data_IF_128124087967
#
_entry.id   IF_128124087967
#
_cell.length_a   1.000
_cell.length_b   1.000
_cell.length_c   1.000
_cell.angle_alpha   90.00
_cell.angle_beta   90.00
_cell.angle_gamma   90.00
#
_symmetry.space_group_name_H-M   'P 1'
#
loop_
_entity.id
_entity.type
_entity.pdbx_description
1 polymer ?
#
# COMPACT_ATOMS: atom_id res chain seq x y z
N UNK A 1 2.28 -16.26 -14.98
CA UNK A 1 1.33 -15.44 -15.17
C UNK A 1 2.12 -14.28 -14.86
N UNK A 2 3.11 -13.64 -15.75
CA UNK A 2 4.15 -12.31 -15.24
C UNK A 2 3.51 -11.22 -15.58
N UNK A 3 2.30 -11.20 -16.30
CA UNK A 3 1.68 -9.77 -17.37
C UNK A 3 1.06 -9.24 -16.24
N UNK A 4 0.43 -10.05 -14.66
CA UNK A 4 -0.24 -8.70 -13.98
C UNK A 4 0.98 -7.58 -13.31
N UNK A 5 1.46 -8.32 -13.13
CA UNK A 5 2.93 -7.27 -12.04
C UNK A 5 2.78 -6.53 -13.06
N UNK A 6 3.19 -6.81 -14.37
CA UNK A 6 3.92 -5.85 -14.75
C UNK A 6 3.04 -4.31 -14.76
N UNK A 7 1.33 -4.68 -14.96
CA UNK A 7 0.40 -4.08 -15.39
C UNK A 7 0.19 -3.43 -14.39
N UNK A 8 0.66 -3.68 -12.83
CA UNK A 8 0.12 -3.41 -11.42
C UNK A 8 0.26 -1.40 -11.39
N UNK A 9 1.41 -1.00 -12.03
CA UNK A 9 2.14 0.24 -11.95
C UNK A 9 0.93 1.40 -12.73
N UNK A 10 0.50 1.41 -14.37
CA UNK A 10 -0.27 1.11 -14.73
C UNK A 10 -1.66 1.37 -14.35
N UNK A 11 -2.25 0.04 -14.18
CA UNK A 11 -3.49 -0.21 -13.33
C UNK A 11 -3.90 0.73 -12.23
N UNK A 12 -2.93 0.84 -11.57
CA UNK A 12 -3.13 1.66 -10.30
C UNK A 12 -3.28 2.97 -10.48
N UNK A 13 -2.36 3.43 -11.37
CA UNK A 13 -2.28 4.52 -11.71
C UNK A 13 -3.38 5.17 -12.38
N UNK A 14 -3.99 4.18 -13.26
CA UNK A 14 -5.83 4.36 -13.82
C UNK A 14 -6.43 4.52 -12.68
N UNK A 15 -6.58 3.72 -12.09
CA UNK A 15 -7.40 3.61 -11.06
C UNK A 15 -7.58 5.04 -9.85
N UNK A 16 -6.64 5.80 -9.64
CA UNK A 16 -6.26 6.97 -9.02
C UNK A 16 -7.13 7.74 -10.19
N UNK A 17 -6.59 7.91 -11.04
CA UNK A 17 -6.90 9.29 -12.26
C UNK A 17 -8.51 9.35 -12.11
N UNK A 18 -8.95 7.79 -12.27
CA UNK A 18 -10.65 7.39 -12.42
C UNK A 18 -11.06 7.73 -11.39
N UNK A 19 -10.54 7.45 -10.32
CA UNK A 19 -11.38 8.28 -8.87
C UNK A 19 -11.75 9.24 -8.84
N UNK A 20 -10.35 10.14 -9.33
CA UNK A 20 -10.37 11.52 -9.08
C UNK A 20 -11.16 12.70 -9.83
N UNK A 21 -11.09 11.78 -10.95
CA UNK A 21 -12.28 12.42 -11.79
C UNK A 21 -14.11 12.29 -11.83
N UNK A 22 -13.87 10.90 -10.92
CA UNK A 22 -15.75 10.24 -10.74
C UNK A 22 -16.25 11.45 -9.51
N UNK A 23 -15.03 11.43 -8.94
CA UNK A 23 -15.93 12.00 -7.19
C UNK A 23 -15.85 13.29 -7.29
N UNK A 24 -15.32 14.39 -8.08
CA UNK A 24 -15.05 15.62 -8.52
C UNK A 24 -14.61 17.01 -7.49
N UNK A 25 -13.88 16.37 -6.27
CA UNK A 25 -12.40 17.19 -5.97
C UNK A 25 -11.74 16.45 -6.74
N UNK A 26 -10.35 17.50 -7.56
CA UNK A 26 -9.87 17.68 -8.51
C UNK A 26 -8.52 16.78 -7.69
N UNK A 27 -8.60 16.90 -6.12
CA UNK A 27 -7.37 17.07 -5.33
C UNK A 27 -7.76 16.04 -4.47
N UNK A 28 -8.43 14.67 -4.32
CA UNK A 28 -8.19 13.32 -3.48
C UNK A 28 -7.12 13.16 -3.04
N UNK A 29 -6.84 13.36 -1.92
CA UNK A 29 -5.09 12.97 -1.37
C UNK A 29 -5.51 11.17 -1.20
N UNK A 30 -4.15 10.41 -1.42
CA UNK A 30 -4.41 8.99 -1.67
C UNK A 30 -2.88 8.51 -1.09
N UNK A 31 -3.48 7.65 -0.28
CA UNK A 31 -2.08 7.04 0.78
C UNK A 31 -2.30 5.67 0.58
N UNK A 32 -1.20 5.13 -0.51
CA UNK A 32 -0.93 3.94 -0.88
C UNK A 32 -0.30 3.06 0.26
N UNK A 33 -0.63 2.11 0.43
CA UNK A 33 0.39 1.30 1.56
C UNK A 33 0.63 0.46 0.62
N UNK A 34 2.38 0.44 0.69
CA UNK A 34 2.95 -0.85 0.11
C UNK A 34 3.00 -1.95 0.49
N UNK A 35 2.77 -2.79 -0.54
CA UNK A 35 1.94 -4.30 0.07
C UNK A 35 3.47 -5.35 1.08
N UNK A 36 2.99 -5.94 2.19
CA UNK A 36 4.63 -6.39 3.06
C UNK A 36 4.59 -7.86 2.40
N UNK A 37 3.61 -8.20 2.76
CA UNK A 37 3.60 -9.85 2.24
C UNK A 37 2.41 -10.36 1.62
N UNK A 38 2.45 -11.74 0.77
CA UNK A 38 1.05 -12.24 0.28
C UNK A 38 0.19 -13.41 1.11
N UNK A 39 -0.56 -13.58 0.59
CA UNK A 39 -1.09 -14.74 1.05
C UNK A 39 -0.62 -16.09 1.21
N UNK A 40 -0.45 -16.58 2.50
CA UNK A 40 0.29 -17.91 2.56
C UNK A 40 -0.68 -19.26 2.27
N UNK A 41 -2.25 -19.32 2.61
CA UNK A 41 -3.01 -20.26 2.09
C UNK A 41 -3.22 -20.50 0.69
N UNK A 42 -2.25 -20.11 -0.24
CA UNK A 42 -2.26 -20.00 -1.57
C UNK A 42 -0.82 -20.21 -1.83
N UNK A 43 -0.50 -21.60 -2.92
CA UNK A 43 0.75 -21.74 -3.24
C UNK A 43 1.07 -21.05 -4.47
N UNK A 44 1.01 -19.19 -4.14
CA UNK A 44 1.30 -18.19 -5.62
C UNK A 44 2.17 -18.16 -5.15
N UNK A 45 3.49 -17.97 -6.17
CA UNK A 45 4.54 -17.58 -6.54
C UNK A 45 4.93 -16.07 -5.92
N UNK A 46 5.94 -15.97 -4.90
CA UNK A 46 5.56 -14.33 -4.78
C UNK A 46 7.24 -13.41 -5.07
N UNK A 47 7.23 -14.21 -6.62
CA UNK A 47 8.52 -13.46 -7.71
C UNK A 47 8.14 -12.04 -7.91
N UNK A 48 6.87 -11.80 -7.79
CA UNK A 48 5.94 -10.44 -8.11
C UNK A 48 5.69 -9.45 -7.04
N UNK A 49 6.15 -9.95 -6.08
CA UNK A 49 5.90 -8.49 -4.85
C UNK A 49 6.97 -7.34 -4.93
N UNK A 50 8.25 -7.89 -5.12
CA UNK A 50 9.23 -6.71 -5.22
C UNK A 50 8.50 -5.52 -6.19
N UNK A 51 8.20 -6.28 -7.67
CA UNK A 51 7.59 -5.54 -8.62
C UNK A 51 6.27 -4.40 -8.49
N UNK A 52 5.45 -5.40 -7.96
CA UNK A 52 4.37 -4.80 -7.17
C UNK A 52 4.81 -3.49 -6.45
N UNK A 53 5.93 -3.57 -5.11
CA UNK A 53 5.90 -3.17 -4.56
C UNK A 53 6.56 -1.76 -5.20
N UNK A 54 7.41 -1.91 -6.19
CA UNK A 54 7.96 -0.75 -7.10
C UNK A 54 6.93 -0.29 -7.98
N UNK A 55 5.66 -0.73 -8.44
CA UNK A 55 4.84 0.03 -8.98
C UNK A 55 4.11 0.88 -7.87
N UNK A 56 3.77 0.45 -6.82
CA UNK A 56 3.13 1.39 -5.76
C UNK A 56 3.79 2.70 -5.35
N UNK A 57 5.42 2.23 -5.31
CA UNK A 57 6.45 3.82 -5.27
C UNK A 57 6.15 4.42 -6.12
N UNK A 58 6.20 3.76 -7.43
CA UNK A 58 6.73 4.77 -8.47
C UNK A 58 5.46 5.45 -9.07
N UNK A 59 4.11 5.23 -8.68
CA UNK A 59 2.62 5.85 -8.87
C UNK A 59 2.76 7.24 -7.87
N UNK A 60 3.19 6.69 -6.43
CA UNK A 60 3.27 8.46 -5.93
C UNK A 60 4.68 9.52 -5.73
N UNK A 61 5.56 8.59 -6.78
CA UNK A 61 6.14 9.42 -7.91
C UNK A 61 5.79 10.49 -8.75
N UNK A 62 4.56 9.74 -9.76
CA UNK A 62 4.55 10.72 -11.10
C UNK A 62 3.49 10.72 -10.46
N UNK A 63 2.39 10.48 -9.85
CA UNK A 63 1.00 11.44 -9.29
C UNK A 63 1.49 12.55 -8.34
N UNK A 64 0.51 13.58 -8.21
CA UNK A 64 0.44 14.40 -6.85
C UNK A 64 -0.65 13.92 -6.36
N UNK A 65 -0.60 14.65 -4.99
CA UNK A 65 -1.33 14.37 -3.80
C UNK A 65 -1.36 12.87 -3.69
N UNK A 66 -0.25 11.75 -4.09
CA UNK A 66 -0.26 10.35 -3.59
C UNK A 66 1.04 10.56 -2.82
N UNK A 67 1.17 9.68 -1.58
CA UNK A 67 1.95 9.06 -0.67
C UNK A 67 2.14 7.89 -0.57
N UNK A 68 2.97 7.03 -0.61
CA UNK A 68 3.69 5.95 -0.21
C UNK A 68 3.91 5.39 1.02
N UNK A 69 3.04 4.91 1.90
CA UNK A 69 3.82 4.52 2.86
C UNK A 69 4.30 2.77 2.77
N UNK A 70 5.69 2.63 3.78
CA UNK A 70 6.13 0.99 3.58
C UNK A 70 5.79 0.45 4.97
N UNK A 71 5.19 -0.80 4.18
CA UNK A 71 4.35 -1.67 5.43
C UNK A 71 5.59 -2.17 5.87
N UNK A 72 6.37 -2.40 5.57
CA UNK A 72 7.47 -3.30 5.91
C UNK A 72 8.54 -2.74 6.97
N UNK A 73 8.26 -1.43 7.07
CA UNK A 73 8.90 -0.25 8.10
C UNK A 73 8.20 -0.51 9.25
N UNK A 74 6.92 -1.29 9.11
CA UNK A 74 6.24 -1.62 10.71
C UNK A 74 6.66 -2.80 11.62
N UNK A 75 6.90 -2.63 12.50
CA UNK A 75 7.30 -3.61 14.21
C UNK A 75 6.66 -4.79 14.06
N UNK A 76 7.57 -5.44 12.81
CA UNK A 76 7.09 -7.05 11.92
C UNK A 76 8.15 -7.44 12.49
N UNK A 77 8.29 -9.09 12.95
CA UNK A 77 9.43 -10.01 13.28
C UNK A 77 9.17 -10.90 12.25
N UNK A 78 9.40 -11.15 10.95
CA UNK A 78 9.12 -12.48 9.77
C UNK A 78 9.69 -13.04 10.15
N UNK A 79 10.81 -13.59 11.27
CA UNK A 79 11.22 -14.73 11.22
C UNK A 79 10.34 -15.94 12.91
N UNK A 80 9.77 -14.71 13.76
CA UNK A 80 9.34 -15.57 14.35
C UNK A 80 6.81 -15.22 14.23
N UNK A 81 6.94 -14.67 13.27
CA UNK A 81 5.79 -13.97 12.60
C UNK A 81 4.71 -13.09 13.49
N UNK A 82 5.82 -12.39 14.83
CA UNK A 82 4.92 -11.68 15.59
C UNK A 82 4.71 -10.38 14.96
N UNK A 83 3.27 -10.03 14.73
CA UNK A 83 2.90 -9.00 14.17
C UNK A 83 1.78 -9.43 12.60
N UNK A 84 2.37 -10.43 12.46
CA UNK A 84 0.98 -10.81 11.64
C UNK A 84 0.57 -11.99 11.90
N UNK A 85 -1.06 -12.54 11.91
CA UNK A 85 -2.46 -13.26 12.17
C UNK A 85 -1.51 -14.45 11.92
N UNK A 86 -2.55 -15.37 12.63
CA UNK A 86 -2.19 -17.05 12.28
C UNK A 86 -2.14 -17.74 10.98
N UNK A 87 -2.82 -16.64 10.43
CA UNK A 87 -2.23 -17.29 8.81
C UNK A 87 -1.93 -16.79 7.77
N UNK A 88 -0.49 -15.96 8.42
CA UNK A 88 0.33 -15.75 8.02
C UNK A 88 0.21 -14.75 7.02
N UNK A 89 -1.01 -14.35 6.29
CA UNK A 89 -0.90 -13.41 5.42
C UNK A 89 -1.68 -11.89 5.62
N UNK A 90 -1.92 -11.93 7.28
CA UNK A 90 -2.56 -10.59 7.59
C UNK A 90 -2.42 -10.05 8.73
N UNK A 91 -1.81 -8.49 8.37
CA UNK A 91 -1.51 -8.06 10.34
C UNK A 91 -2.15 -8.23 11.29
N UNK A 92 -1.99 -9.15 12.12
CA UNK A 92 -2.77 -8.88 13.63
C UNK A 92 -3.07 -7.38 13.84
N UNK A 93 -4.16 -7.54 14.85
CA UNK A 93 -4.39 -6.30 15.83
C UNK A 93 -3.80 -4.60 15.87
N UNK A 94 -2.48 -5.73 16.60
CA UNK A 94 -1.93 -4.34 17.21
C UNK A 94 -0.78 -3.78 16.04
N UNK A 95 -0.54 -4.71 14.87
CA UNK A 95 0.07 -4.24 13.96
C UNK A 95 -0.83 -2.99 13.01
N UNK A 96 -2.17 -3.65 12.95
CA UNK A 96 -3.52 -2.96 12.39
C UNK A 96 -3.30 -1.40 13.41
N UNK A 97 -3.63 -1.45 14.39
CA UNK A 97 -3.29 -0.16 14.90
C UNK A 97 -2.11 0.81 14.86
N UNK A 98 -1.05 0.01 14.79
CA UNK A 98 0.39 0.86 14.22
C UNK A 98 0.21 1.69 13.01
N UNK A 99 -0.23 0.79 11.98
CA UNK A 99 -1.00 1.34 10.78
C UNK A 99 -1.63 2.61 10.39
N UNK A 100 -2.68 2.21 11.49
CA UNK A 100 -3.89 3.03 11.37
C UNK A 100 -3.55 4.33 11.92
N UNK A 101 -2.84 4.11 12.83
CA UNK A 101 -1.62 6.02 13.76
C UNK A 101 -0.92 6.37 12.65
N UNK A 102 -0.17 5.42 11.77
CA UNK A 102 0.90 6.30 10.83
C UNK A 102 0.04 6.49 9.61
N UNK A 103 -1.06 5.97 8.81
CA UNK A 103 -1.90 6.59 8.04
C UNK A 103 -2.72 8.19 8.64
N UNK A 104 -2.96 7.89 9.90
CA UNK A 104 -3.22 9.46 10.47
C UNK A 104 -2.56 10.13 10.26
N UNK A 105 -0.99 10.14 10.92
CA UNK A 105 0.05 10.70 11.20
C UNK A 105 0.36 11.27 9.16
N UNK A 106 0.32 10.41 8.68
CA UNK A 106 0.80 10.65 7.33
C UNK A 106 -0.08 11.69 6.44
N UNK A 107 -1.07 11.50 6.72
CA UNK A 107 -2.22 12.31 6.33
C UNK A 107 -2.15 13.28 7.07
N UNK A 108 -2.28 13.79 8.14
CA UNK A 108 -1.97 15.17 8.77
C UNK A 108 -0.63 16.04 8.15
N UNK A 109 0.28 15.12 7.98
CA UNK A 109 1.81 15.39 7.49
C UNK A 109 1.89 16.19 6.24
N UNK A 110 1.16 15.67 5.13
CA UNK A 110 1.29 15.80 3.94
C UNK A 110 -0.03 16.60 3.60
N UNK A 111 -1.17 16.22 3.94
CA UNK A 111 -2.54 16.91 3.84
C UNK A 111 -3.53 17.52 4.53
N UNK A 112 -2.81 17.93 5.79
CA UNK A 112 -3.61 18.55 6.87
C UNK A 112 -3.45 20.03 7.00
N UNK A 113 -3.21 20.46 5.78
CA UNK A 113 -3.43 22.06 5.24
C UNK A 113 -4.77 22.14 4.52
N UNK A 114 -5.31 20.78 3.89
CA UNK A 114 -6.32 20.63 3.71
C UNK A 114 -7.63 20.46 4.33
N UNK A 115 -7.71 21.00 5.63
CA UNK A 115 -8.56 20.81 6.59
C UNK A 115 -8.82 21.92 7.08
#
# INVERSE_FOLDING_TARGET
MNDTAIRYKDNLKKFFTDIRDDIKPRYLPIIVVKIALYDFFRPHDTHNLPAVREAQEAVSKELPDVVAIDSLKLPINYTTNEGINLDHGHFNTTTEITLGKWLAETYLSHFGQLL
#
